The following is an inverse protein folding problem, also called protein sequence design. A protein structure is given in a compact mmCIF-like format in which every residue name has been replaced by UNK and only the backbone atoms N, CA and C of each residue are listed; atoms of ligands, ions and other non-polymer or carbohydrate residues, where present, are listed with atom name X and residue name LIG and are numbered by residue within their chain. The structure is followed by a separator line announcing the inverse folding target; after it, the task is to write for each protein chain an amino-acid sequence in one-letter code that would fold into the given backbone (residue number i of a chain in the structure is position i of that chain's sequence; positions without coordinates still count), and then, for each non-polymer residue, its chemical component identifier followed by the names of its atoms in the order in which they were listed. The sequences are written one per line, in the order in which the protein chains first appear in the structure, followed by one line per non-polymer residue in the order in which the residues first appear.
data_IF_975107779404
#
_entry.id   IF_975107779404
#
_cell.length_a   1.000
_cell.length_b   1.000
_cell.length_c   1.000
_cell.angle_alpha   90.00
_cell.angle_beta   90.00
_cell.angle_gamma   90.00
#
_symmetry.space_group_name_H-M   'P 1'
#
loop_
_entity.id
_entity.type
_entity.pdbx_description
1 polymer ?
#
# COMPACT_ATOMS: atom_id res chain seq x y z
N UNK A 1 -22.90 16.16 8.76
CA UNK A 1 -21.87 15.39 10.46
C UNK A 1 -22.74 13.50 10.35
N UNK A 2 -22.24 12.16 10.07
CA UNK A 2 -22.55 11.42 9.78
C UNK A 2 -22.37 10.28 10.51
N UNK A 3 -22.89 9.76 12.13
CA UNK A 3 -22.30 8.94 13.22
C UNK A 3 -22.17 7.27 12.14
N UNK A 4 -21.57 7.40 12.56
CA UNK A 4 -21.22 5.63 12.18
C UNK A 4 -21.77 4.51 13.18
N UNK A 5 -22.97 3.84 12.97
CA UNK A 5 -23.21 2.51 13.55
C UNK A 5 -22.87 1.65 13.20
N UNK A 6 -21.96 0.90 14.46
CA UNK A 6 -21.18 -0.13 14.38
C UNK A 6 -22.27 -1.23 14.95
N UNK A 7 -22.38 -2.44 13.71
CA UNK A 7 -23.48 -3.45 14.01
C UNK A 7 -22.26 -4.40 14.73
N UNK A 8 -22.17 -5.13 15.71
CA UNK A 8 -21.34 -6.53 16.07
C UNK A 8 -22.09 -7.36 16.00
N UNK A 9 -22.12 -7.73 14.35
CA UNK A 9 -22.24 -9.12 14.29
C UNK A 9 -20.91 -9.79 14.36
N UNK A 10 -20.51 -11.04 15.02
CA UNK A 10 -19.33 -11.69 15.58
C UNK A 10 -18.78 -10.92 14.22
N UNK A 11 -17.67 -10.40 14.69
CA UNK A 11 -16.54 -9.30 13.72
C UNK A 11 -15.96 -10.41 13.01
N UNK A 12 -16.15 -10.61 11.90
CA UNK A 12 -15.08 -11.43 10.93
C UNK A 12 -13.70 -11.04 11.56
N UNK A 13 -13.11 -12.60 12.11
CA UNK A 13 -12.02 -12.22 12.59
C UNK A 13 -10.91 -11.91 11.92
N UNK A 14 -10.30 -10.78 12.06
CA UNK A 14 -9.28 -9.75 11.05
C UNK A 14 -7.97 -10.76 11.12
N UNK A 15 -7.69 -10.82 9.99
CA UNK A 15 -5.89 -11.34 9.91
C UNK A 15 -4.81 -11.07 10.64
N UNK A 16 -5.13 -9.85 11.48
CA UNK A 16 -4.42 -9.59 12.81
C UNK A 16 -4.83 -10.53 13.83
N UNK A 17 -5.70 -11.35 13.94
CA UNK A 17 -5.70 -12.16 15.24
C UNK A 17 -5.61 -13.22 15.02
N UNK A 18 -5.62 -13.83 13.57
CA UNK A 18 -5.13 -15.14 12.88
C UNK A 18 -3.12 -15.26 13.31
N UNK A 19 -2.53 -13.65 13.28
CA UNK A 19 -1.24 -13.90 13.22
C UNK A 19 -0.65 -12.94 14.67
N UNK A 20 0.54 -13.30 15.50
CA UNK A 20 1.13 -12.47 15.83
C UNK A 20 2.68 -12.47 15.51
N UNK A 21 3.68 -11.42 15.62
CA UNK A 21 5.00 -11.69 15.62
C UNK A 21 5.45 -11.10 16.93
N UNK A 22 6.91 -11.12 17.14
CA UNK A 22 7.35 -11.31 18.24
C UNK A 22 8.92 -10.41 17.49
N UNK A 23 9.53 -9.34 18.08
CA UNK A 23 10.56 -9.17 17.04
C UNK A 23 11.77 -9.22 18.19
N UNK A 24 13.08 -9.59 17.80
CA UNK A 24 14.41 -9.64 18.59
C UNK A 24 15.53 -9.22 17.39
N UNK A 25 16.46 -9.16 18.07
CA UNK A 25 17.24 -9.40 16.94
C UNK A 25 17.92 -11.30 16.41
N UNK A 26 18.74 -10.80 15.06
CA UNK A 26 18.63 -11.83 14.17
C UNK A 26 20.16 -12.92 15.05
N UNK A 27 20.75 -12.22 14.77
CA UNK A 27 22.39 -12.47 15.54
C UNK A 27 21.73 -13.39 16.80
N UNK A 28 21.33 -13.17 17.96
CA UNK A 28 20.85 -14.09 18.97
C UNK A 28 19.47 -15.06 18.69
N UNK A 29 19.15 -15.52 17.60
CA UNK A 29 18.48 -16.60 17.48
C UNK A 29 19.21 -17.65 16.49
N UNK A 30 20.21 -17.29 15.54
CA UNK A 30 20.99 -18.03 14.44
C UNK A 30 21.74 -19.00 15.46
N UNK A 31 21.72 -20.04 15.08
CA UNK A 31 23.01 -20.86 15.35
C UNK A 31 23.91 -20.35 14.02
N UNK A 32 25.21 -20.91 14.62
CA UNK A 32 26.51 -19.78 13.49
C UNK A 32 26.32 -18.77 12.78
N UNK A 33 26.10 -17.59 13.76
CA UNK A 33 25.78 -16.26 13.55
C UNK A 33 26.52 -15.70 12.32
N UNK A 34 27.89 -15.63 12.52
CA UNK A 34 29.03 -15.22 11.94
C UNK A 34 28.63 -15.21 10.47
N UNK A 35 28.56 -17.00 9.67
CA UNK A 35 28.43 -17.21 8.53
C UNK A 35 27.20 -17.12 8.21
N UNK A 36 26.27 -16.88 8.41
CA UNK A 36 24.75 -17.05 7.94
C UNK A 36 24.04 -15.81 8.20
N UNK A 37 24.27 -14.68 9.53
CA UNK A 37 23.57 -13.74 9.11
C UNK A 37 24.96 -12.76 7.68
N UNK A 38 25.75 -13.50 7.44
CA UNK A 38 26.47 -12.99 6.26
C UNK A 38 25.63 -12.84 4.96
N UNK A 39 25.27 -14.34 4.94
CA UNK A 39 24.72 -14.80 4.13
C UNK A 39 23.56 -14.12 3.62
N UNK A 40 22.22 -14.19 4.83
CA UNK A 40 21.21 -13.20 4.50
C UNK A 40 21.12 -11.84 4.66
N UNK A 41 22.52 -10.89 4.78
CA UNK A 41 22.67 -9.72 4.68
C UNK A 41 22.78 -9.61 3.33
N UNK A 42 23.32 -10.29 2.45
CA UNK A 42 23.86 -10.52 1.13
C UNK A 42 22.52 -10.79 0.21
N UNK A 43 21.72 -11.36 0.68
CA UNK A 43 20.39 -11.69 0.11
C UNK A 43 19.37 -10.53 0.13
N UNK A 44 19.18 -9.93 1.47
CA UNK A 44 18.80 -8.42 1.84
C UNK A 44 19.02 -7.53 0.86
N UNK A 45 20.32 -7.06 0.73
CA UNK A 45 20.85 -6.14 -0.43
C UNK A 45 20.43 -6.76 -1.63
N UNK A 46 20.82 -8.03 -2.48
CA UNK A 46 20.34 -8.22 -3.33
C UNK A 46 19.01 -7.98 -3.82
N UNK A 47 17.80 -8.53 -3.14
CA UNK A 47 16.63 -8.21 -3.01
C UNK A 47 16.18 -6.51 -2.94
N UNK A 48 16.97 -5.87 -2.27
CA UNK A 48 16.77 -4.51 -2.28
C UNK A 48 17.13 -3.75 -3.55
N UNK A 49 18.24 -4.18 -4.42
CA UNK A 49 18.69 -3.53 -5.78
C UNK A 49 17.70 -4.27 -6.40
N UNK A 50 17.37 -5.49 -6.50
CA UNK A 50 15.61 -6.17 -7.51
C UNK A 50 14.62 -5.24 -7.00
N UNK A 51 14.77 -4.65 -6.08
CA UNK A 51 13.19 -3.98 -6.02
C UNK A 51 13.11 -2.47 -6.64
N UNK A 52 14.35 -1.64 -6.14
CA UNK A 52 15.15 -0.35 -6.76
C UNK A 52 14.78 -0.67 -7.87
N UNK A 53 15.60 -1.43 -9.34
CA UNK A 53 15.70 -1.57 -10.38
C UNK A 53 13.94 -1.99 -11.19
N UNK A 54 13.60 -2.58 -10.51
CA UNK A 54 11.78 -3.39 -10.62
C UNK A 54 11.14 -1.98 -10.44
N UNK A 55 11.21 -1.00 -9.55
CA UNK A 55 10.24 0.16 -9.39
C UNK A 55 10.60 1.50 -10.55
N UNK A 56 12.18 1.19 -10.80
CA UNK A 56 12.26 2.43 -11.75
C UNK A 56 12.22 1.88 -13.30
N UNK A 57 11.90 0.51 -13.59
CA UNK A 57 11.95 0.12 -14.66
C UNK A 57 10.08 0.40 -14.96
N UNK A 58 9.40 -0.18 -14.02
CA UNK A 58 7.65 -0.08 -14.00
C UNK A 58 7.57 1.48 -14.27
N UNK A 59 8.33 2.12 -13.76
CA UNK A 59 7.72 3.82 -13.86
C UNK A 59 8.13 4.12 -15.42
N UNK A 60 9.39 3.46 -16.35
CA UNK A 60 9.52 3.88 -17.26
C UNK A 60 8.99 3.27 -18.43
N UNK A 61 8.22 1.49 -18.04
CA UNK A 61 7.46 1.37 -18.92
C UNK A 61 6.36 1.77 -18.99
N UNK A 62 5.73 1.87 -17.62
CA UNK A 62 3.85 2.81 -17.60
C UNK A 62 4.02 3.80 -18.27
N UNK A 63 5.11 5.05 -18.12
CA UNK A 63 5.25 5.88 -19.05
C UNK A 63 5.58 5.62 -20.54
N UNK A 64 5.90 4.97 -20.70
CA UNK A 64 6.02 4.60 -22.67
C UNK A 64 4.98 4.20 -22.92
N UNK A 65 4.21 3.59 -22.03
CA UNK A 65 2.61 2.66 -22.61
C UNK A 65 1.95 4.00 -22.68
N UNK A 66 1.79 5.24 -21.45
CA UNK A 66 0.69 5.88 -21.33
C UNK A 66 1.07 7.14 -22.87
N UNK A 67 2.30 6.91 -23.08
CA UNK A 67 2.71 7.97 -24.08
C UNK A 67 2.60 6.99 -25.54
N UNK A 68 2.81 5.98 -25.83
CA UNK A 68 2.44 5.25 -26.97
C UNK A 68 0.82 4.59 -26.94
N UNK A 69 0.33 4.77 -26.41
CA UNK A 69 -0.88 3.69 -26.70
C UNK A 69 -1.86 4.50 -25.78
N UNK A 70 -2.12 5.91 -26.21
CA UNK A 70 -3.74 6.50 -26.12
C UNK A 70 -3.87 6.56 -24.96
N UNK A 71 -2.93 6.86 -23.84
CA UNK A 71 -3.35 7.37 -22.28
C UNK A 71 -3.42 6.25 -21.26
N UNK A 72 -3.47 4.46 -22.66
CA UNK A 72 -3.65 3.57 -21.49
C UNK A 72 -2.36 2.97 -20.81
N UNK A 73 -2.57 2.80 -19.35
CA UNK A 73 -1.33 1.84 -18.86
C UNK A 73 -1.83 0.71 -18.44
N UNK A 74 -0.60 -0.18 -18.57
CA UNK A 74 -0.53 -1.39 -18.34
C UNK A 74 -1.21 -2.20 -17.10
N UNK A 75 -1.83 -3.42 -17.05
CA UNK A 75 -2.71 -3.82 -15.71
C UNK A 75 -1.21 -4.20 -14.84
N UNK A 76 -1.40 -3.21 -13.84
CA UNK A 76 -0.22 -3.32 -13.32
C UNK A 76 -0.69 -4.95 -11.83
N UNK A 77 -0.16 -5.87 -11.91
CA UNK A 77 -0.13 -6.66 -11.36
C UNK A 77 0.71 -7.51 -10.91
N UNK A 78 0.66 -8.91 -10.23
CA UNK A 78 1.90 -9.81 -9.61
C UNK A 78 2.10 -10.64 -10.38
N UNK A 79 1.44 -10.40 -11.74
CA UNK A 79 1.91 -11.49 -13.03
C UNK A 79 3.38 -10.03 -13.96
N UNK A 80 2.53 -8.74 -13.78
CA UNK A 80 3.57 -8.06 -14.57
C UNK A 80 5.01 -7.85 -13.71
N UNK A 81 4.58 -7.44 -12.44
CA UNK A 81 5.88 -7.07 -11.54
C UNK A 81 6.78 -8.47 -11.10
N UNK A 82 6.22 -9.51 -11.05
CA UNK A 82 6.98 -10.74 -11.00
C UNK A 82 7.76 -11.21 -12.33
N UNK A 83 7.52 -10.57 -13.76
CA UNK A 83 8.00 -10.85 -14.81
C UNK A 83 9.12 -9.76 -15.06
N UNK A 84 8.62 -8.34 -14.73
CA UNK A 84 10.16 -7.60 -14.78
C UNK A 84 11.17 -7.55 -13.92
N UNK A 85 10.61 -8.38 -12.34
CA UNK A 85 11.70 -8.97 -11.38
C UNK A 85 12.24 -9.78 -12.23
N UNK A 86 12.37 -10.70 -13.22
CA UNK A 86 12.74 -11.52 -13.89
C UNK A 86 13.64 -10.76 -15.03
N UNK A 87 12.92 -9.99 -15.95
CA UNK A 87 13.47 -9.39 -16.86
C UNK A 87 15.40 -8.72 -16.27
N UNK A 88 14.95 -7.89 -15.13
CA UNK A 88 15.58 -6.53 -14.45
C UNK A 88 17.17 -8.04 -14.17
N UNK A 89 16.77 -9.31 -13.20
CA UNK A 89 17.85 -9.97 -13.26
C UNK A 89 18.49 -10.68 -14.48
N UNK A 90 17.66 -11.02 -15.84
CA UNK A 90 18.41 -11.29 -16.68
C UNK A 90 17.97 -12.61 -17.10
N UNK A 91 17.31 -12.92 -16.29
CA UNK A 91 16.32 -14.57 -16.47
C UNK A 91 16.51 -14.71 -17.93
N UNK A 92 16.85 -15.72 -18.48
CA UNK A 92 16.30 -15.98 -19.43
C UNK A 92 15.51 -17.76 -19.41
N UNK A 93 14.34 -17.28 -19.79
CA UNK A 93 13.67 -19.05 -19.79
C UNK A 93 14.29 -19.67 -20.01
N UNK A 94 14.95 -20.77 -18.91
CA UNK A 94 15.23 -22.33 -19.33
C UNK A 94 14.39 -23.16 -19.58
N UNK A 95 13.95 -23.82 -21.14
CA UNK A 95 13.07 -24.62 -21.08
C UNK A 95 12.97 -26.01 -20.21
N UNK A 96 12.89 -25.50 -18.68
CA UNK A 96 13.27 -26.98 -17.94
C UNK A 96 11.75 -26.08 -16.82
N UNK A 97 10.91 -27.00 -17.20
CA UNK A 97 9.40 -26.77 -16.50
C UNK A 97 8.53 -26.63 -17.38
N UNK A 98 7.29 -26.69 -16.75
CA UNK A 98 5.92 -26.03 -17.15
C UNK A 98 6.27 -24.36 -17.98
N UNK A 99 5.74 -24.92 -19.16
CA UNK A 99 5.49 -23.42 -19.86
C UNK A 99 4.98 -22.70 -19.68
N UNK A 100 4.98 -21.52 -19.55
CA UNK A 100 4.21 -20.25 -19.26
C UNK A 100 3.03 -20.15 -20.24
N UNK A 101 1.63 -19.97 -19.93
CA UNK A 101 0.67 -19.41 -20.97
C UNK A 101 1.05 -18.80 -22.12
N UNK A 102 0.80 -18.57 -23.24
CA UNK A 102 1.02 -17.51 -24.56
C UNK A 102 1.03 -16.03 -24.17
N UNK A 103 0.51 -15.85 -23.66
CA UNK A 103 -0.19 -14.55 -22.97
C UNK A 103 1.61 -14.10 -22.31
N UNK A 104 1.73 -15.16 -21.59
CA UNK A 104 2.68 -14.59 -20.63
C UNK A 104 4.33 -14.60 -21.05
N UNK A 105 4.49 -15.11 -21.82
CA UNK A 105 5.34 -15.20 -22.66
C UNK A 105 5.59 -14.11 -24.03
N UNK A 106 4.50 -13.86 -24.43
CA UNK A 106 4.17 -12.61 -24.94
C UNK A 106 4.43 -11.16 -24.15
N UNK A 107 4.28 -11.34 -23.14
CA UNK A 107 4.41 -9.96 -21.72
C UNK A 107 5.80 -10.24 -21.41
N UNK A 108 6.56 -11.39 -21.71
CA UNK A 108 8.18 -11.66 -21.28
C UNK A 108 9.19 -11.09 -22.65
N UNK A 109 8.71 -11.47 -24.07
CA UNK A 109 8.97 -10.56 -24.81
C UNK A 109 8.85 -9.02 -24.82
N UNK A 110 7.97 -8.51 -24.65
CA UNK A 110 7.72 -7.25 -24.94
C UNK A 110 8.23 -6.05 -23.97
N UNK A 111 8.32 -6.94 -22.68
CA UNK A 111 8.95 -6.47 -21.33
C UNK A 111 10.90 -7.07 -21.30
N UNK A 112 11.18 -7.88 -22.26
CA UNK A 112 12.87 -8.12 -22.66
C UNK A 112 13.31 -7.04 -24.05
N UNK A 113 12.43 -6.48 -24.86
CA UNK A 113 12.74 -5.79 -25.85
C UNK A 113 12.72 -4.48 -24.88
N UNK A 114 11.69 -4.05 -24.65
CA UNK A 114 11.70 -2.97 -23.72
C UNK A 114 13.01 -2.36 -22.56
N UNK A 115 13.66 -3.49 -21.99
CA UNK A 115 14.31 -3.83 -20.81
C UNK A 115 15.76 -3.27 -21.89
N UNK A 116 16.04 -3.97 -22.95
CA UNK A 116 17.22 -4.09 -23.91
C UNK A 116 17.40 -2.69 -24.67
N UNK A 117 15.69 -1.58 -25.21
CA UNK A 117 16.26 -0.92 -26.02
C UNK A 117 15.92 0.65 -24.83
N UNK A 118 15.45 0.26 -23.90
CA UNK A 118 14.97 1.77 -22.94
C UNK A 118 15.72 1.70 -21.78
N UNK A 119 15.77 0.60 -21.17
CA UNK A 119 15.88 0.49 -19.75
C UNK A 119 17.62 0.05 -19.55
N UNK A 120 18.02 -0.64 -20.57
CA UNK A 120 19.44 -1.04 -19.79
C UNK A 120 20.54 0.13 -19.91
N UNK A 121 20.51 0.78 -21.48
CA UNK A 121 21.17 2.09 -22.06
C UNK A 121 21.33 3.12 -21.04
N UNK A 122 20.40 3.31 -20.35
CA UNK A 122 19.76 4.35 -19.55
C UNK A 122 20.51 4.21 -18.08
N UNK A 123 20.35 3.27 -17.77
CA UNK A 123 20.46 2.77 -15.97
C UNK A 123 21.71 1.83 -15.90
N UNK A 124 22.53 0.96 -17.04
CA UNK A 124 23.50 0.28 -16.70
C UNK A 124 23.18 -0.92 -15.54
N UNK A 125 22.54 -1.31 -15.07
CA UNK A 125 22.49 -1.94 -14.09
C UNK A 125 23.41 -2.87 -14.15
N UNK A 126 23.93 -3.10 -13.14
CA UNK A 126 24.83 -4.47 -12.31
C UNK A 126 23.86 -5.76 -12.78
N UNK A 127 25.07 -7.06 -13.23
CA UNK A 127 24.21 -7.91 -13.65
C UNK A 127 23.60 -8.70 -11.91
N UNK A 128 22.16 -9.02 -11.76
CA UNK A 128 21.64 -9.09 -10.32
C UNK A 128 21.34 -10.72 -10.66
N UNK A 129 21.62 -11.57 -10.07
CA UNK A 129 22.06 -12.83 -9.37
C UNK A 129 20.41 -12.68 -8.85
N UNK A 130 19.50 -13.71 -8.86
CA UNK A 130 18.70 -14.21 -8.13
C UNK A 130 18.63 -15.32 -7.77
N UNK A 131 19.22 -15.92 -8.06
CA UNK A 131 19.49 -17.93 -8.02
C UNK A 131 18.68 -18.17 -6.47
N UNK A 132 18.06 -19.09 -6.87
CA UNK A 132 17.86 -19.39 -5.68
C UNK A 132 16.59 -18.40 -4.85
N UNK A 133 15.76 -17.20 -5.68
CA UNK A 133 15.56 -16.24 -4.70
C UNK A 133 14.08 -16.08 -5.25
N UNK A 134 13.55 -17.47 -5.25
CA UNK A 134 12.52 -17.10 -6.51
C UNK A 134 10.79 -16.63 -5.41
N UNK A 135 11.15 -17.42 -4.37
CA UNK A 135 10.28 -17.31 -3.10
C UNK A 135 10.55 -15.59 -2.48
N UNK A 136 11.33 -15.33 -1.97
CA UNK A 136 11.36 -13.94 -1.68
C UNK A 136 10.68 -12.79 -2.81
N UNK A 137 11.50 -13.41 -4.08
CA UNK A 137 10.90 -12.34 -5.21
C UNK A 137 9.42 -12.22 -5.24
N UNK A 138 8.47 -13.35 -5.12
CA UNK A 138 7.34 -13.46 -4.61
C UNK A 138 6.29 -12.99 -4.11
N UNK A 139 7.25 -12.85 -2.98
CA UNK A 139 6.59 -11.79 -1.40
C UNK A 139 7.46 -10.03 -1.57
N UNK A 140 8.37 -9.86 -2.07
CA UNK A 140 8.51 -8.51 -2.85
C UNK A 140 7.35 -8.23 -3.56
N UNK A 141 6.98 -8.84 -4.84
CA UNK A 141 6.15 -8.79 -5.61
C UNK A 141 5.03 -7.94 -5.06
N UNK A 142 4.82 -8.48 -3.82
CA UNK A 142 3.13 -8.35 -3.19
C UNK A 142 3.95 -7.40 -2.25
N UNK A 143 4.51 -6.79 -1.93
CA UNK A 143 5.11 -5.73 -1.22
C UNK A 143 5.48 -4.26 -1.98
N UNK A 144 5.43 -4.62 -3.16
CA UNK A 144 5.70 -3.26 -4.24
C UNK A 144 3.87 -2.75 -4.78
N UNK A 145 3.02 -4.16 -5.21
CA UNK A 145 1.67 -4.39 -5.01
C UNK A 145 0.83 -3.13 -4.29
N UNK A 146 1.11 -3.68 -2.76
CA UNK A 146 1.13 -2.40 -1.75
C UNK A 146 1.61 -1.19 -1.60
N UNK A 147 3.06 -1.44 -2.18
CA UNK A 147 3.54 0.21 -2.39
C UNK A 147 2.52 1.35 -2.67
N UNK A 148 2.05 0.77 -3.96
CA UNK A 148 1.24 1.40 -5.27
C UNK A 148 0.12 1.83 -5.02
N UNK A 149 -0.42 0.42 -4.12
CA UNK A 149 -1.82 0.76 -3.73
C UNK A 149 -1.89 2.06 -2.43
N UNK A 150 -0.57 1.89 -1.89
CA UNK A 150 -0.84 2.28 -0.39
C UNK A 150 -0.19 4.41 -1.04
N UNK A 151 0.59 4.44 -1.91
CA UNK A 151 1.34 5.54 -2.47
C UNK A 151 -0.11 6.14 -3.02
N UNK A 152 -0.87 5.80 -4.10
CA UNK A 152 -1.69 6.25 -4.74
C UNK A 152 -2.98 6.59 -3.64
N UNK A 153 -3.22 5.52 -2.90
CA UNK A 153 -4.38 6.08 -1.41
C UNK A 153 -4.33 7.41 -0.73
N UNK A 154 -2.54 7.27 -0.22
CA UNK A 154 -2.80 8.78 0.53
C UNK A 154 -2.29 9.44 -0.04
N UNK A 155 -1.68 9.98 -1.56
CA UNK A 155 -0.99 11.29 -1.97
C UNK A 155 -1.62 11.52 -2.89
N UNK A 156 -2.86 10.92 -3.43
CA UNK A 156 -3.73 10.70 -4.42
C UNK A 156 -4.79 12.87 -4.59
N UNK A 157 -4.97 12.48 -3.11
CA UNK A 157 -6.09 14.08 -2.84
C UNK A 157 -5.28 14.94 -2.97
N UNK A 158 -3.58 14.97 -1.84
CA UNK A 158 -2.80 15.85 -1.87
C UNK A 158 -2.41 16.13 -3.27
N UNK A 159 -2.30 15.16 -3.98
CA UNK A 159 -1.32 15.50 -5.57
C UNK A 159 -2.71 16.26 -6.31
N UNK A 160 -3.98 16.33 -6.28
CA UNK A 160 -5.04 17.03 -6.74
C UNK A 160 -4.70 18.65 -6.85
N UNK A 161 -4.42 18.74 -5.08
CA UNK A 161 -4.26 20.39 -4.65
C UNK A 161 -3.13 20.32 -5.13
N UNK A 162 -2.05 19.95 -5.09
CA UNK A 162 -0.62 20.37 -5.83
C UNK A 162 -0.66 20.86 -7.30
N UNK A 163 -1.66 19.89 -7.75
CA UNK A 163 -1.98 19.78 -9.60
C UNK A 163 -2.99 21.41 -9.32
N UNK A 164 -3.61 21.73 -8.55
CA UNK A 164 -4.37 22.81 -8.49
C UNK A 164 -3.37 24.21 -8.24
N UNK A 165 -2.75 24.34 -7.29
CA UNK A 165 -1.65 24.88 -6.74
C UNK A 165 -0.64 25.44 -7.95
N UNK A 166 -0.46 24.53 -8.80
CA UNK A 166 0.40 24.71 -10.07
C UNK A 166 -0.18 25.27 -11.22
N UNK A 167 -1.21 24.79 -11.50
CA UNK A 167 -1.98 25.29 -12.99
C UNK A 167 -2.52 26.91 -12.46
N UNK A 168 -3.18 27.11 -11.37
CA UNK A 168 -3.42 28.45 -11.09
C UNK A 168 -2.05 29.16 -10.55
N UNK A 169 -0.92 29.14 -10.06
CA UNK A 169 0.28 29.51 -10.11
C UNK A 169 0.41 30.07 -9.06
N UNK A 170 -0.34 29.57 -7.90
CA UNK A 170 -0.54 29.87 -6.57
C UNK A 170 1.05 30.68 -6.25
N UNK A 171 2.03 30.45 -6.31
CA UNK A 171 3.37 30.84 -5.83
C UNK A 171 3.81 32.28 -6.50
N UNK A 172 3.28 32.37 -8.13
CA UNK A 172 3.61 33.69 -8.51
C UNK A 172 2.26 34.66 -7.90
N UNK A 173 1.33 34.18 -7.88
CA UNK A 173 -0.04 35.13 -7.05
C UNK A 173 0.53 35.58 -5.69
N UNK A 174 1.11 34.98 -4.95
CA UNK A 174 1.17 34.78 -3.38
C UNK A 174 2.38 36.06 -3.44
N UNK A 175 3.03 35.86 -4.21
CA UNK A 175 4.71 36.82 -4.63
C UNK A 175 3.94 38.23 -5.18
N UNK A 176 2.75 38.65 -6.18
CA UNK A 176 1.99 39.42 -6.61
C UNK A 176 1.72 39.88 -5.24
N UNK A 177 0.70 39.28 -4.57
CA UNK A 177 -0.07 39.92 -3.28
C UNK A 177 1.04 40.53 -2.18
N UNK A 178 2.45 40.03 -2.03
CA UNK A 178 3.24 40.31 -1.15
C UNK A 178 4.02 42.16 -1.65
N UNK A 179 3.92 41.67 -3.08
CA UNK A 179 4.76 43.07 -4.05
C UNK A 179 3.33 44.48 -3.80
N UNK A 180 2.14 44.37 -4.24
CA UNK A 180 1.12 45.50 -3.72
C UNK A 180 0.65 45.64 -2.88
N UNK A 181 0.36 44.88 -1.99
CA UNK A 181 -0.11 45.14 -0.60
C UNK A 181 1.47 45.49 0.95
N UNK A 182 0.95 46.52 1.76
CA UNK A 182 1.99 47.29 1.63
C UNK A 182 2.16 46.88 3.72
N UNK A 183 0.93 46.19 3.97
CA UNK A 183 0.91 45.60 5.08
C UNK A 183 0.78 44.30 5.80
N UNK A 184 1.64 44.02 6.05
CA UNK A 184 1.57 42.35 6.75
C UNK A 184 0.15 41.72 7.50
N UNK A 185 -0.78 42.54 7.81
CA UNK A 185 -2.32 42.06 7.75
C UNK A 185 -2.88 41.99 6.61
N UNK A 186 -2.93 42.87 5.81
CA UNK A 186 -3.58 42.83 4.68
C UNK A 186 -2.38 41.45 3.43
N UNK A 187 -1.97 41.65 3.30
CA UNK A 187 -0.92 40.75 2.71
C UNK A 187 -1.63 39.08 3.32
N UNK A 188 -1.65 38.94 4.64
CA UNK A 188 -1.98 37.28 5.25
C UNK A 188 -3.24 37.61 4.52
N UNK A 189 -4.67 38.65 4.52
CA UNK A 189 -5.61 38.63 4.32
C UNK A 189 -6.00 37.76 3.03
N UNK A 190 -5.08 38.29 2.02
CA UNK A 190 -5.83 38.27 0.60
C UNK A 190 -4.45 37.04 0.10
N UNK A 191 -3.59 36.21 1.23
CA UNK A 191 -3.39 35.18 0.85
C UNK A 191 -4.23 34.10 1.44
N UNK A 192 -4.98 34.17 2.26
CA UNK A 192 -5.98 33.16 3.09
C UNK A 192 -6.81 33.23 1.91
N UNK A 193 -7.44 34.16 1.72
CA UNK A 193 -8.79 34.37 0.18
C UNK A 193 -8.11 33.24 -0.72
N UNK A 194 -7.08 33.95 -1.32
CA UNK A 194 -6.94 33.12 -2.43
C UNK A 194 -6.78 31.31 -2.12
N UNK A 195 -6.02 31.30 -1.06
CA UNK A 195 -5.75 29.88 -0.17
C UNK A 195 -7.28 29.12 -0.30
N UNK A 196 -8.39 29.76 0.24
CA UNK A 196 -10.00 29.49 0.39
C UNK A 196 -10.11 29.18 -1.00
N UNK A 197 -10.33 30.08 -2.14
CA UNK A 197 -10.76 29.79 -2.91
C UNK A 197 -10.41 28.56 -4.04
N UNK A 198 -8.57 28.48 -4.11
CA UNK A 198 -7.73 27.11 -4.54
C UNK A 198 -8.77 26.09 -3.94
N UNK A 199 -8.90 26.18 -2.60
CA UNK A 199 -9.47 25.18 -1.96
C UNK A 199 -10.94 24.55 -2.12
N UNK A 200 -11.39 25.41 -2.54
CA UNK A 200 -12.99 25.49 -3.45
C UNK A 200 -12.78 24.58 -4.56
N UNK A 201 -11.73 25.43 -5.14
CA UNK A 201 -11.44 24.37 -6.92
C UNK A 201 -11.42 23.09 -6.74
N UNK A 202 -10.03 22.77 -5.89
CA UNK A 202 -9.85 21.59 -5.07
C UNK A 202 -11.52 20.51 -4.69
N UNK A 203 -11.95 21.13 -3.82
CA UNK A 203 -13.16 20.19 -3.76
C UNK A 203 -14.38 19.79 -4.83
N UNK A 204 -14.46 21.22 -5.22
CA UNK A 204 -15.36 20.82 -6.37
C UNK A 204 -15.16 20.06 -7.50
N UNK A 205 -13.19 20.02 -7.78
CA UNK A 205 -12.75 18.75 -8.72
C UNK A 205 -13.37 17.64 -7.85
N UNK A 206 -12.97 17.33 -6.94
CA UNK A 206 -12.91 16.02 -6.07
C UNK A 206 -14.83 15.84 -6.20
N UNK A 207 -15.63 16.24 -6.07
CA UNK A 207 -17.21 16.04 -5.79
C UNK A 207 -17.46 15.12 -6.99
N UNK A 208 -17.96 14.23 -7.26
CA UNK A 208 -18.36 13.20 -7.53
C UNK A 208 -20.07 13.05 -7.53
N UNK A 209 -20.15 14.14 -7.08
CA UNK A 209 -22.24 14.07 -6.98
C UNK A 209 -22.05 14.87 -7.71
N UNK A 210 -23.22 14.43 -8.88
CA UNK A 210 -24.07 15.55 -10.09
C UNK A 210 -25.34 16.24 -10.06
N UNK A 211 -25.44 16.21 -8.53
CA UNK A 211 -26.77 17.41 -7.80
C UNK A 211 -25.96 18.44 -6.94
N UNK A 212 -24.52 18.29 -6.70
CA UNK A 212 -24.34 19.49 -5.90
C UNK A 212 -23.44 20.48 -6.75
N UNK A 213 -23.84 21.54 -6.51
CA UNK A 213 -23.70 22.82 -7.07
C UNK A 213 -22.39 22.94 -6.81
N UNK A 214 -21.00 23.89 -7.93
CA UNK A 214 -19.88 24.05 -7.40
C UNK A 214 -19.90 25.48 -6.73
N UNK A 215 -18.32 25.32 -5.59
CA UNK A 215 -18.62 26.59 -4.61
C UNK A 215 -17.72 27.18 -4.60
N UNK A 216 -17.21 27.37 -5.77
CA UNK A 216 -15.51 27.98 -6.30
C UNK A 216 -16.57 28.99 -7.31
N UNK A 217 -15.67 30.19 -7.69
CA UNK A 217 -15.96 31.28 -8.44
C UNK A 217 -16.86 30.95 -9.91
N UNK A 218 -17.71 31.23 -10.92
CA UNK A 218 -18.30 31.03 -12.03
C UNK A 218 -17.43 30.65 -13.28
N UNK A 219 -16.05 31.53 -12.75
CA UNK A 219 -15.02 31.53 -13.57
C UNK A 219 -14.59 30.17 -13.82
N UNK A 220 -14.19 29.72 -12.91
CA UNK A 220 -13.65 28.58 -12.70
C UNK A 220 -14.46 27.14 -13.22
N UNK A 221 -15.18 27.34 -13.02
CA UNK A 221 -16.70 26.02 -13.50
C UNK A 221 -16.33 25.20 -14.75
N UNK A 222 -16.15 25.66 -15.60
CA UNK A 222 -15.76 24.86 -17.23
C UNK A 222 -14.44 24.79 -17.33
N UNK A 223 -13.52 25.15 -16.51
CA UNK A 223 -12.14 24.31 -16.63
C UNK A 223 -12.06 23.41 -15.31
N UNK A 224 -13.12 23.38 -14.51
CA UNK A 224 -13.38 22.32 -13.67
C UNK A 224 -14.00 20.89 -13.85
N UNK A 225 -15.09 21.20 -15.02
CA UNK A 225 -16.16 19.96 -15.51
C UNK A 225 -15.12 19.59 -16.93
N UNK A 226 -14.07 20.43 -17.40
CA UNK A 226 -13.02 19.68 -18.38
C UNK A 226 -11.79 19.14 -17.48
N UNK A 227 -11.20 19.34 -16.45
CA UNK A 227 -10.34 18.76 -15.63
C UNK A 227 -11.11 17.06 -15.34
N UNK A 228 -12.00 17.32 -14.73
CA UNK A 228 -12.97 16.38 -13.94
C UNK A 228 -12.50 15.16 -14.98
N UNK A 229 -12.70 15.22 -16.70
CA UNK A 229 -12.24 14.16 -17.37
C UNK A 229 -11.14 13.20 -17.41
N UNK A 230 -10.19 14.22 -17.13
CA UNK A 230 -8.20 13.92 -16.79
C UNK A 230 -8.32 13.37 -15.92
N UNK A 231 -8.95 13.98 -14.75
CA UNK A 231 -8.61 13.50 -12.95
C UNK A 231 -8.64 12.88 -12.25
N UNK A 232 -10.46 12.14 -13.05
CA UNK A 232 -11.45 11.14 -12.27
C UNK A 232 -11.37 9.88 -13.01
N UNK A 233 -11.04 8.49 -12.34
CA UNK A 233 -11.36 7.21 -13.05
C UNK A 233 -13.06 7.64 -14.01
N UNK A 234 -12.65 6.91 -15.12
CA UNK A 234 -13.90 7.09 -16.30
C UNK A 234 -15.08 5.73 -15.76
N UNK A 235 -16.06 5.90 -14.51
CA UNK A 235 -16.71 4.93 -14.10
C UNK A 235 -17.43 5.51 -12.95
N UNK A 236 -18.84 4.46 -12.64
CA UNK A 236 -19.35 4.75 -11.81
C UNK A 236 -19.22 5.01 -10.22
N UNK A 237 -19.07 6.04 -9.59
CA UNK A 237 -18.55 5.70 -8.18
C UNK A 237 -19.36 5.29 -7.16
N UNK A 238 -18.85 4.18 -6.40
CA UNK A 238 -19.59 3.79 -5.28
C UNK A 238 -19.60 4.68 -4.15
N UNK A 239 -21.35 4.98 -3.49
CA UNK A 239 -21.25 5.92 -2.07
C UNK A 239 -20.88 7.00 -2.29
N UNK A 240 -21.01 7.78 -3.90
CA UNK A 240 -20.96 8.88 -4.27
C UNK A 240 -19.90 9.69 -3.80
N UNK A 241 -18.56 8.92 -3.28
CA UNK A 241 -17.57 9.69 -2.91
C UNK A 241 -15.67 8.96 -2.95
N UNK A 242 -15.04 9.58 -3.93
CA UNK A 242 -13.27 9.11 -4.25
C UNK A 242 -12.63 8.96 -2.75
N UNK A 243 -13.21 9.04 -1.51
CA UNK A 243 -12.27 9.05 -0.64
C UNK A 243 -12.73 7.26 -0.09
N UNK A 244 -14.23 6.98 -0.09
CA UNK A 244 -14.15 5.42 -0.11
C UNK A 244 -13.95 4.83 -1.52
N UNK A 245 -13.79 5.37 -3.01
CA UNK A 245 -13.28 4.34 -3.74
C UNK A 245 -11.95 4.12 -4.13
N UNK A 246 -11.06 5.49 -3.60
CA UNK A 246 -9.96 5.25 -3.17
C UNK A 246 -9.02 4.14 -2.77
N UNK A 247 -10.40 4.15 -1.29
CA UNK A 247 -9.89 2.66 -0.56
C UNK A 247 -9.93 1.66 -0.86
N UNK A 248 -10.77 1.83 -2.08
CA UNK A 248 -11.25 -0.14 -2.36
C UNK A 248 -10.43 -0.41 -3.84
N UNK A 249 -9.81 0.89 -4.44
CA UNK A 249 -9.87 0.81 -5.42
C UNK A 249 -8.84 1.64 -6.28
N UNK A 250 -7.81 1.79 -5.30
CA UNK A 250 -6.36 3.00 -5.67
C UNK A 250 -6.11 2.94 -7.17
N UNK A 251 -5.50 1.99 -7.37
CA UNK A 251 -4.75 1.57 -8.47
C UNK A 251 -5.84 2.19 -9.64
N UNK A 252 -7.28 2.52 -10.16
CA UNK A 252 -7.77 3.10 -10.85
C UNK A 252 -7.15 4.54 -10.97
N UNK A 253 -7.01 5.03 -9.96
CA UNK A 253 -6.33 6.46 -10.34
C UNK A 253 -4.71 6.86 -10.61
N UNK A 254 -4.28 5.68 -11.05
CA UNK A 254 -2.53 6.17 -11.28
C UNK A 254 -2.95 6.58 -12.13
N UNK A 255 -3.53 6.15 -13.54
CA UNK A 255 -3.44 7.06 -14.95
C UNK A 255 -4.12 8.40 -14.82
N UNK A 256 -5.17 8.66 -13.95
CA UNK A 256 -5.54 9.77 -13.60
C UNK A 256 -4.11 11.19 -13.36
N UNK A 257 -3.20 10.67 -12.04
CA UNK A 257 -1.92 10.98 -11.51
C UNK A 257 -0.80 11.07 -12.53
N UNK A 258 -0.88 10.77 -13.38
CA UNK A 258 -0.09 10.73 -14.91
C UNK A 258 -0.87 11.89 -15.84
N UNK A 259 -1.68 11.59 -16.12
CA UNK A 259 -2.41 12.79 -16.96
C UNK A 259 -1.92 14.11 -16.17
N UNK A 260 -2.44 14.30 -14.97
CA UNK A 260 -2.24 15.81 -14.32
C UNK A 260 -0.71 16.31 -14.29
N UNK A 261 0.53 15.09 -14.44
CA UNK A 261 2.05 15.23 -14.28
C UNK A 261 2.11 15.57 -15.66
N UNK A 262 1.50 14.78 -16.36
CA UNK A 262 2.01 15.38 -17.94
C UNK A 262 1.08 16.48 -18.78
N UNK A 263 0.30 17.09 -18.15
CA UNK A 263 -0.35 17.94 -18.49
C UNK A 263 0.54 19.15 -17.86
N UNK A 264 0.84 19.50 -16.65
CA UNK A 264 2.00 19.87 -15.59
C UNK A 264 3.42 20.09 -16.69
N UNK A 265 3.90 18.93 -16.72
CA UNK A 265 5.05 19.09 -17.73
C UNK A 265 5.32 19.48 -18.91
N UNK A 266 3.57 19.72 -19.59
CA UNK A 266 3.38 20.51 -21.13
C UNK A 266 3.65 21.67 -20.99
N UNK A 267 3.09 22.30 -19.52
CA UNK A 267 3.34 24.10 -19.36
C UNK A 267 4.39 24.54 -18.82
N UNK A 268 5.85 23.26 -18.70
CA UNK A 268 7.15 23.49 -18.22
C UNK A 268 7.43 23.52 -16.94
N UNK A 269 6.24 23.42 -15.64
CA UNK A 269 6.03 23.32 -14.90
C UNK A 269 6.38 22.31 -14.21
N UNK A 270 6.52 22.08 -12.79
CA UNK A 270 7.30 20.74 -12.52
C UNK A 270 6.07 19.91 -11.10
N UNK A 271 5.87 18.67 -11.44
CA UNK A 271 4.85 18.32 -9.70
C UNK A 271 5.65 17.05 -9.27
N UNK A 272 5.20 16.98 -8.45
CA UNK A 272 5.94 15.47 -6.99
C UNK A 272 5.22 14.16 -8.09
N UNK A 273 6.75 13.29 -8.53
CA UNK A 273 6.34 12.33 -9.01
C UNK A 273 5.60 11.50 -8.23
N UNK A 274 4.78 10.40 -9.11
CA UNK A 274 3.34 9.98 -8.56
C UNK A 274 3.71 8.35 -8.40
N UNK A 275 5.03 7.51 -9.09
CA UNK A 275 5.51 6.63 -8.84
C UNK A 275 6.14 6.71 -7.06
N UNK A 276 5.79 5.22 -6.60
CA UNK A 276 6.80 4.52 -5.41
C UNK A 276 8.04 4.41 -5.81
N UNK A 277 8.72 5.04 -5.69
CA UNK A 277 10.43 5.21 -5.77
C UNK A 277 11.83 4.70 -4.45
N UNK A 278 12.29 4.33 -5.28
CA UNK A 278 13.38 4.06 -4.34
C UNK A 278 15.08 4.78 -4.81
N UNK A 279 15.68 5.81 -4.20
CA UNK A 279 16.75 6.17 -4.65
C UNK A 279 17.87 5.52 -3.94
N UNK A 280 17.71 4.84 -2.67
CA UNK A 280 18.82 4.06 -2.03
C UNK A 280 18.45 2.63 -0.94
N UNK A 281 19.62 1.84 -0.93
CA UNK A 281 19.44 0.75 -0.40
C UNK A 281 19.22 0.94 0.97
N UNK A 282 18.13 0.98 1.37
CA UNK A 282 17.47 0.78 2.84
C UNK A 282 17.10 -0.62 3.44
N UNK A 283 17.72 -1.16 3.61
CA UNK A 283 17.33 -2.54 3.92
C UNK A 283 16.16 -2.70 4.91
N UNK A 284 15.15 -3.61 3.86
CA UNK A 284 13.93 -3.30 4.88
C UNK A 284 13.82 -5.19 5.10
N UNK A 285 12.76 -4.85 6.01
CA UNK A 285 12.42 -6.74 6.15
C UNK A 285 12.14 -7.29 4.90
N UNK A 286 12.77 -8.43 4.51
CA UNK A 286 12.35 -9.73 3.40
C UNK A 286 11.65 -10.88 4.19
N UNK A 287 10.94 -11.38 3.63
CA UNK A 287 10.02 -12.79 3.88
C UNK A 287 11.27 -13.73 3.98
N UNK A 288 11.43 -14.89 4.86
CA UNK A 288 12.33 -15.87 4.61
C UNK A 288 11.19 -16.68 5.01
N UNK A 289 10.88 -18.21 4.19
CA UNK A 289 10.28 -19.22 4.72
C UNK A 289 10.95 -20.51 4.67
N UNK A 290 10.47 -21.69 4.54
CA UNK A 290 11.39 -22.92 4.99
C UNK A 290 12.09 -23.26 3.53
N UNK A 291 11.20 -23.27 2.84
CA UNK A 291 11.78 -23.38 1.10
C UNK A 291 13.45 -22.68 1.33
N UNK A 292 12.96 -21.35 1.27
CA UNK A 292 13.77 -20.13 1.05
C UNK A 292 15.45 -20.61 2.04
N UNK A 293 15.16 -20.47 2.87
CA UNK A 293 15.86 -21.55 4.16
C UNK A 293 16.71 -22.58 3.64
N UNK A 294 16.30 -23.64 2.96
CA UNK A 294 17.04 -24.76 2.43
C UNK A 294 17.55 -24.30 1.24
N UNK A 295 17.09 -23.46 0.42
CA UNK A 295 17.16 -22.55 -1.08
C UNK A 295 18.85 -22.04 -0.99
N UNK A 296 18.78 -21.21 -0.06
CA UNK A 296 19.72 -20.21 0.84
C UNK A 296 20.71 -20.46 1.08
N UNK A 297 20.68 -21.02 2.57
CA UNK A 297 21.80 -21.50 3.75
C UNK A 297 22.97 -23.11 3.40
N UNK A 298 21.71 -23.97 2.42
CA UNK A 298 22.05 -25.40 2.70
C UNK A 298 23.16 -25.37 1.90
N UNK A 299 24.78 -26.05 2.11
CA UNK A 299 25.47 -26.28 0.95
C UNK A 299 25.06 -27.00 -0.03
N UNK A 300 25.48 -26.88 -1.47
CA UNK A 300 25.34 -27.60 -2.61
C UNK A 300 25.65 -29.08 -2.84
N UNK A 301 27.06 -29.01 -1.86
CA UNK A 301 27.89 -30.44 -1.83
C UNK A 301 26.96 -31.37 -0.66
N UNK A 302 25.84 -30.92 -0.07
CA UNK A 302 25.39 -31.85 0.60
C UNK A 302 24.31 -32.72 0.09
N UNK A 303 24.29 -32.69 -0.76
CA UNK A 303 23.86 -34.05 -1.73
C UNK A 303 22.27 -34.19 -2.19
N UNK A 304 21.47 -33.67 -1.28
CA UNK A 304 20.33 -34.00 -0.84
C UNK A 304 19.21 -32.40 -0.58
N UNK A 305 19.89 -31.75 -1.28
CA UNK A 305 18.82 -30.10 -1.77
C UNK A 305 17.71 -30.70 -2.00
N UNK A 306 17.77 -31.05 -3.11
CA UNK A 306 16.07 -31.55 -3.65
C UNK A 306 15.26 -32.46 -3.46
N UNK A 307 15.26 -33.23 -2.24
CA UNK A 307 14.77 -34.22 -1.43
C UNK A 307 14.10 -33.40 -0.66
N UNK A 308 14.77 -31.87 -0.18
CA UNK A 308 13.95 -30.80 0.97
C UNK A 308 13.04 -30.00 0.52
N UNK A 309 13.38 -29.46 -0.95
CA UNK A 309 12.59 -28.82 -1.59
C UNK A 309 11.09 -29.40 -2.77
N UNK A 310 11.08 -30.58 -2.53
CA UNK A 310 9.86 -31.06 -2.77
C UNK A 310 8.40 -30.73 -1.48
N UNK A 311 7.77 -30.36 -1.58
CA UNK A 311 6.36 -29.59 -0.67
C UNK A 311 6.29 -30.76 0.32
N UNK A 312 5.73 -31.76 -0.01
CA UNK A 312 5.85 -32.83 0.72
C UNK A 312 6.63 -33.23 1.30
N UNK A 313 8.22 -33.40 1.55
CA UNK A 313 9.30 -33.49 2.38
C UNK A 313 9.58 -32.02 3.05
N UNK A 314 9.75 -30.92 2.34
CA UNK A 314 9.92 -29.84 3.52
C UNK A 314 9.28 -29.44 4.15
N UNK A 315 7.56 -29.86 4.01
CA UNK A 315 6.60 -29.77 5.63
C UNK A 315 6.86 -30.73 6.35
N UNK A 316 7.34 -32.11 5.99
CA UNK A 316 7.53 -33.44 6.78
C UNK A 316 8.81 -32.45 7.72
N UNK A 317 9.31 -31.71 7.47
CA UNK A 317 10.93 -31.90 7.93
C UNK A 317 11.17 -30.23 8.72
N UNK A 318 10.24 -29.29 8.32
CA UNK A 318 10.14 -28.37 8.47
C UNK A 318 10.76 -27.62 9.96
N UNK A 319 10.19 -28.46 10.93
CA UNK A 319 11.05 -28.38 12.49
C UNK A 319 12.50 -28.48 12.41
N UNK A 320 13.19 -29.69 11.50
CA UNK A 320 14.33 -29.81 11.62
C UNK A 320 15.05 -28.99 10.86
N UNK A 321 14.69 -28.39 10.13
CA UNK A 321 15.42 -27.37 8.94
C UNK A 321 15.38 -26.15 10.04
N UNK A 322 14.62 -25.93 10.47
CA UNK A 322 14.58 -24.96 11.77
C UNK A 322 15.56 -24.83 12.63
N UNK A 323 15.08 -26.21 13.46
CA UNK A 323 16.26 -26.22 14.24
C UNK A 323 18.06 -26.25 13.92
N UNK A 324 17.94 -26.30 12.46
CA UNK A 324 19.81 -27.15 12.13
C UNK A 324 19.74 -25.47 12.18
N UNK A 325 19.11 -23.96 11.36
CA UNK A 325 19.49 -22.57 11.43
C UNK A 325 19.16 -21.56 12.72
N UNK A 326 18.42 -22.13 13.85
CA UNK A 326 18.15 -21.34 14.47
C UNK A 326 18.10 -21.67 15.76
N UNK A 327 17.49 -20.85 17.14
CA UNK A 327 17.52 -21.62 18.43
C UNK A 327 16.48 -22.28 18.62
N UNK A 328 15.88 -22.46 17.85
CA UNK A 328 14.15 -22.58 18.23
C UNK A 328 13.56 -22.79 19.70
N UNK A 329 14.33 -23.40 20.96
CA UNK A 329 14.26 -23.64 21.65
C UNK A 329 14.05 -22.79 22.29
N UNK A 330 14.69 -21.21 22.49
CA UNK A 330 14.25 -20.14 22.88
C UNK A 330 13.13 -19.44 23.23
N UNK A 331 12.93 -18.99 24.42
CA UNK A 331 11.36 -18.00 24.48
C UNK A 331 10.81 -17.36 23.24
N UNK A 332 11.67 -16.49 22.66
CA UNK A 332 11.15 -16.06 21.84
C UNK A 332 10.48 -16.65 20.28
N UNK A 333 10.26 -18.17 20.55
CA UNK A 333 9.87 -18.47 19.71
C UNK A 333 8.51 -19.71 20.42
N UNK A 334 8.49 -19.21 21.31
CA UNK A 334 7.20 -19.33 22.66
C UNK A 334 6.50 -18.49 22.62
N UNK A 335 4.94 -18.57 22.13
CA UNK A 335 4.00 -17.89 22.39
C UNK A 335 2.38 -18.23 22.72
N UNK A 336 1.72 -18.15 24.18
CA UNK A 336 0.30 -18.91 24.47
C UNK A 336 -0.44 -18.51 23.34
N UNK A 337 -1.14 -19.44 23.44
CA UNK A 337 -1.86 -20.14 22.15
C UNK A 337 -1.60 -19.61 20.46
N UNK A 338 -0.44 -19.78 20.23
CA UNK A 338 0.62 -19.56 18.98
C UNK A 338 1.07 -20.53 18.79
N UNK A 339 1.22 -20.81 17.58
CA UNK A 339 2.49 -22.00 17.21
C UNK A 339 3.27 -21.15 16.05
N UNK A 340 4.81 -21.46 16.40
CA UNK A 340 5.79 -20.83 14.98
C UNK A 340 5.19 -20.96 13.83
N UNK A 341 5.21 -20.25 12.92
CA UNK A 341 4.66 -20.28 11.55
C UNK A 341 5.63 -20.70 10.54
N UNK A 342 6.77 -21.01 10.97
CA UNK A 342 7.81 -21.54 10.01
C UNK A 342 8.41 -20.55 9.09
N UNK A 343 7.89 -19.10 9.57
CA UNK A 343 8.48 -17.81 8.51
C UNK A 343 8.61 -16.71 9.33
N UNK A 344 10.09 -15.92 9.19
CA UNK A 344 10.11 -14.87 9.71
C UNK A 344 10.66 -13.78 8.32
N UNK A 345 10.63 -12.25 9.16
CA UNK A 345 10.76 -11.34 8.27
C UNK A 345 11.83 -10.59 9.28
N UNK A 346 13.20 -10.17 8.18
CA UNK A 346 14.50 -9.68 8.51
C UNK A 346 14.86 -8.50 7.35
N UNK A 347 16.00 -7.47 8.31
CA UNK A 347 16.20 -6.39 7.24
C UNK A 347 17.92 -7.37 7.43
N UNK A 348 18.37 -8.13 7.96
CA UNK A 348 19.41 -8.72 8.27
C UNK A 348 20.21 -8.18 9.49
N UNK A 349 19.42 -7.31 10.04
CA UNK A 349 19.90 -7.63 11.79
C UNK A 349 18.91 -7.48 12.95
N UNK A 350 17.46 -7.07 12.96
CA UNK A 350 16.51 -7.29 13.21
C UNK A 350 15.94 -8.09 12.55
N UNK A 351 15.30 -9.51 13.37
CA UNK A 351 14.40 -10.16 13.30
C UNK A 351 12.81 -9.81 13.76
N UNK A 352 11.58 -10.27 12.67
CA UNK A 352 10.57 -10.48 12.86
C UNK A 352 9.45 -12.12 13.06
N UNK A 353 9.47 -12.74 14.17
CA UNK A 353 9.14 -14.42 14.22
C UNK A 353 7.93 -14.05 14.45
N UNK A 354 7.18 -14.59 13.04
CA UNK A 354 5.55 -14.97 13.02
C UNK A 354 4.76 -16.36 13.04
N UNK A 355 3.88 -15.94 14.45
CA UNK A 355 3.25 -17.20 15.05
C UNK A 355 1.94 -17.02 14.16
N UNK A 356 0.91 -18.55 14.14
CA UNK A 356 0.18 -18.45 13.87
C UNK A 356 -0.65 -19.33 15.03
N UNK A 357 -2.19 -18.89 15.23
CA UNK A 357 -2.99 -19.52 15.81
C UNK A 357 -2.91 -20.89 16.43
N UNK A 358 -2.81 -21.67 16.99
CA UNK A 358 -2.76 -23.03 17.06
C UNK A 358 -3.73 -23.76 16.60
N UNK A 359 -5.17 -23.20 16.58
CA UNK A 359 -6.11 -23.92 16.18
C UNK A 359 -6.09 -23.70 14.86
N UNK A 360 -5.75 -22.87 14.33
CA UNK A 360 -5.62 -22.43 12.44
C UNK A 360 -4.30 -23.52 11.99
N UNK A 361 -3.54 -24.08 12.53
CA UNK A 361 -2.33 -24.73 11.89
C UNK A 361 -2.64 -25.93 11.03
N UNK A 362 -2.10 -25.77 10.14
CA UNK A 362 -2.39 -26.60 8.67
C UNK A 362 -3.67 -26.23 7.78
N UNK A 363 -4.62 -25.74 9.36
CA UNK A 363 -6.06 -25.40 8.27
C UNK A 363 -6.14 -24.71 7.08
N UNK A 364 -6.58 -24.45 5.59
CA UNK A 364 -6.82 -23.09 4.99
C UNK A 364 -7.52 -21.96 5.36
N UNK A 365 -6.47 -20.89 5.78
CA UNK A 365 -7.16 -19.89 6.26
C UNK A 365 -8.42 -19.15 5.12
N UNK A 366 -9.38 -18.83 6.06
CA UNK A 366 -10.41 -17.98 5.27
C UNK A 366 -9.34 -16.96 4.09
N UNK A 367 -9.99 -17.06 2.97
CA UNK A 367 -9.32 -16.54 1.78
C UNK A 367 -9.98 -14.78 2.57
N UNK A 368 -9.34 -13.64 2.63
CA UNK A 368 -9.75 -12.69 2.72
C UNK A 368 -10.55 -12.24 1.32
N UNK A 369 -11.56 -12.64 1.66
CA UNK A 369 -12.63 -12.34 0.36
C UNK A 369 -12.11 -10.71 0.03
N UNK A 370 -11.87 -10.71 -1.04
CA UNK A 370 -11.76 -9.15 -1.50
C UNK A 370 -13.69 -8.63 -1.86
N UNK A 371 -14.48 -9.21 -1.09
CA UNK A 371 -15.05 -8.26 -0.87
C UNK A 371 -15.15 -7.28 0.34
N UNK A 372 -15.47 -6.24 0.40
CA UNK A 372 -16.29 -5.19 1.38
C UNK A 372 -16.67 -5.95 2.02
N UNK A 373 -16.57 -6.45 3.48
CA UNK A 373 -18.06 -6.08 4.29
C UNK A 373 -18.54 -4.72 3.73
N UNK A 374 -19.71 -5.01 3.30
CA UNK A 374 -21.04 -3.88 3.84
C UNK A 374 -21.06 -3.93 4.91
N UNK A 375 -20.37 -2.92 5.55
CA UNK A 375 -20.75 -2.42 6.90
C UNK A 375 -21.97 -1.53 5.23
N UNK A 376 -23.26 -2.30 6.40
CA UNK A 376 -24.20 -1.45 6.30
C UNK A 376 -24.58 -0.30 6.93
N UNK A 377 -24.61 0.57 6.46
CA UNK A 377 -24.67 2.61 7.34
C UNK A 377 -26.35 2.02 7.37
N UNK A 378 -26.36 3.29 8.42
CA UNK A 378 -28.14 3.02 8.80
C UNK A 378 -28.74 3.10 7.80
N UNK A 379 -28.67 4.30 6.74
CA UNK A 379 -29.05 4.83 6.02
C UNK A 379 -29.15 3.72 4.54
N UNK A 380 -28.56 2.98 4.36
CA UNK A 380 -28.94 1.95 3.53
C UNK A 380 -29.36 0.92 4.14
N UNK A 381 -30.29 0.78 5.36
CA UNK A 381 -31.18 -0.44 5.86
C UNK A 381 -32.45 0.08 5.16
N UNK A 382 -32.61 -0.91 4.80
CA UNK A 382 -34.38 -0.92 4.44
C UNK A 382 -35.22 -1.69 5.22
N UNK A 383 -35.01 -1.93 6.59
CA UNK A 383 -36.06 -2.12 7.48
C UNK A 383 -35.35 -1.67 8.36
N UNK A 384 -35.68 -1.21 9.64
CA UNK A 384 -35.49 -0.58 10.96
C UNK A 384 -36.11 -0.86 12.04
N UNK A 385 -36.81 -1.90 11.82
CA UNK A 385 -37.52 -3.03 13.16
C UNK A 385 -36.22 -3.41 13.50
N UNK A 386 -34.86 -4.11 13.14
CA UNK A 386 -33.97 -4.61 13.86
C UNK A 386 -33.38 -3.94 14.70
N UNK A 387 -33.54 -2.52 14.57
CA UNK A 387 -33.06 -1.52 15.72
C UNK A 387 -34.01 -1.04 16.38
N UNK A 388 -35.26 -1.67 16.84
CA UNK A 388 -36.09 -1.36 17.72
C UNK A 388 -35.13 -1.57 18.92
N UNK A 389 -34.76 -2.73 19.34
CA UNK A 389 -34.15 -3.25 20.76
C UNK A 389 -33.07 -3.40 21.10
N UNK A 390 -32.34 -2.02 20.11
CA UNK A 390 -30.96 -1.66 20.37
C UNK A 390 -30.54 -0.56 20.93
N UNK A 391 -29.33 -0.33 21.66
CA UNK A 391 -28.67 1.07 22.04
C UNK A 391 -28.20 1.42 20.87
N UNK A 392 -28.78 2.47 20.65
CA UNK A 392 -27.91 3.69 19.16
C UNK A 392 -27.21 4.40 20.56
N UNK A 393 -25.45 4.16 19.61
CA UNK A 393 -24.58 5.10 20.73
C UNK A 393 -24.19 6.11 19.14
N UNK A 394 -24.03 7.53 19.47
CA UNK A 394 -23.65 8.35 18.37
C UNK A 394 -22.41 8.70 18.79
N UNK A 395 -21.21 8.29 17.92
CA UNK A 395 -20.19 8.49 17.86
C UNK A 395 -19.37 9.61 17.10
N UNK A 396 -18.71 11.10 17.60
CA UNK A 396 -17.93 12.14 16.69
C UNK A 396 -16.45 12.25 17.26
N UNK A 397 -15.48 11.71 16.02
CA UNK A 397 -13.98 11.43 16.51
C UNK A 397 -13.91 12.88 15.90
N UNK A 398 -13.71 13.53 17.32
CA UNK A 398 -13.09 14.87 17.38
C UNK A 398 -11.51 15.51 17.53
N UNK A 399 -10.73 16.76 17.11
CA UNK A 399 -9.47 17.09 17.31
C UNK A 399 -8.91 16.97 18.89
N UNK A 400 -9.75 17.56 19.63
CA UNK A 400 -10.08 18.09 20.65
C UNK A 400 -10.54 16.62 21.74
N UNK A 401 -11.36 16.14 21.44
CA UNK A 401 -11.71 14.99 22.23
C UNK A 401 -11.82 13.67 21.07
N UNK A 402 -10.80 12.48 21.34
CA UNK A 402 -10.72 11.38 20.65
C UNK A 402 -11.71 10.71 20.23
N UNK A 403 -12.85 10.78 21.29
CA UNK A 403 -13.89 9.82 20.77
C UNK A 403 -15.01 11.14 22.05
N UNK A 404 -16.14 11.33 21.49
CA UNK A 404 -17.06 11.64 22.14
C UNK A 404 -18.34 11.05 21.82
N UNK A 405 -19.06 10.30 22.96
CA UNK A 405 -20.58 9.17 22.12
C UNK A 405 -21.16 9.85 23.07
N UNK A 406 -22.35 9.77 22.29
CA UNK A 406 -23.88 10.12 23.03
C UNK A 406 -24.56 8.97 22.91
N UNK A 407 -25.59 8.44 23.89
CA UNK A 407 -26.80 7.63 23.71
C UNK A 407 -28.19 7.89 23.51
N UNK A 408 -28.67 7.32 22.98
CA UNK A 408 -30.02 7.75 22.57
C UNK A 408 -31.37 8.28 23.80
N UNK A 409 -30.67 8.29 24.98
CA UNK A 409 -31.44 8.87 26.63
C UNK A 409 -32.16 9.81 26.31
N UNK A 410 -33.50 9.38 25.63
CA UNK A 410 -34.21 10.74 25.13
C UNK A 410 -34.19 12.09 25.90
N UNK A 411 -33.94 12.04 27.53
CA UNK A 411 -33.87 13.03 28.15
C UNK A 411 -32.88 13.25 29.23
N UNK A 412 -32.00 12.06 29.06
CA UNK A 412 -30.86 12.39 30.15
C UNK A 412 -29.76 11.93 28.90
N UNK A 413 -29.55 12.30 27.75
CA UNK A 413 -27.99 11.53 27.51
C UNK A 413 -26.88 11.30 28.02
N UNK A 414 -26.68 10.29 28.01
CA UNK A 414 -25.16 9.75 29.01
C UNK A 414 -24.00 10.05 27.73
N UNK A 415 -23.37 11.13 27.72
CA UNK A 415 -22.21 11.66 27.34
C UNK A 415 -20.37 10.86 27.81
N UNK A 416 -20.39 10.27 26.87
CA UNK A 416 -18.59 9.93 26.82
C UNK A 416 -17.69 10.47 26.23
N UNK A 417 -16.48 11.13 27.04
CA UNK A 417 -15.58 11.63 26.25
C UNK A 417 -14.20 11.00 26.51
N UNK A 418 -13.83 10.82 25.87
CA UNK A 418 -12.42 10.36 25.70
C UNK A 418 -11.66 11.19 25.35
N UNK A 419 -10.52 12.14 26.06
CA UNK A 419 -9.39 13.00 25.72
C UNK A 419 -7.85 12.22 25.72
N UNK A 420 -6.93 12.74 25.16
CA UNK A 420 -5.67 12.46 24.89
C UNK A 420 -4.66 12.35 26.09
N UNK A 421 -5.04 12.80 26.92
CA UNK A 421 -4.30 12.90 28.79
C UNK A 421 -4.96 12.52 29.55
N UNK A 422 -5.91 11.05 29.29
CA UNK A 422 -6.06 9.58 29.90
C UNK A 422 -7.39 10.47 31.05
N UNK A 423 -7.95 10.99 30.98
CA UNK A 423 -8.88 11.69 32.24
C UNK A 423 -10.32 11.51 31.29
N UNK A 424 -10.98 10.03 32.10
CA UNK A 424 -12.23 9.84 31.17
C UNK A 424 -13.44 10.80 32.46
N UNK A 425 -14.06 11.59 31.82
CA UNK A 425 -15.14 12.12 32.23
C UNK A 425 -16.62 12.21 32.02
N UNK A 426 -17.17 11.37 33.11
CA UNK A 426 -18.62 11.17 33.06
C UNK A 426 -19.18 12.35 33.39
N UNK A 427 -19.66 13.46 32.76
CA UNK A 427 -20.40 14.17 32.96
C UNK A 427 -22.33 13.71 33.05
N UNK A 428 -22.64 13.97 33.64
CA UNK A 428 -24.37 13.62 33.88
C UNK A 428 -24.60 15.29 33.77
N UNK A 429 -25.87 15.48 32.38
CA UNK A 429 -26.05 16.61 32.17
C UNK A 429 -27.58 17.04 33.61
N UNK A 430 -27.08 17.84 34.33
CA UNK A 430 -28.27 18.00 34.93
C UNK A 430 -29.68 18.83 34.03
#
# INVERSE_FOLDING_TARGET
MFSKCIWMEKAKEKPSEFFKSTKTSLKSILKHPEINTRKINDVVIKAHKIVIHTLQFLKMYILHHYQTQSQIIPIIDKILILNVMKVVCGEKHTNQGRLPKKETLELIENLTSFYIEHYKPHTQPEQLDYEYMSNVLSYLCEDIMTMYENNIQLHYVDYVERFVNVVWKKKMMVEKIRKIFPTKKEREARVRQLEKELRKIKNDLLNVDSNVDYTSHPHYHKWITQQKKCILPNKKFQKQSIYYDLKCKPMDYLPCMIAMMKQVENDEETISNVFPLRSSISPGYIRLDTITLVYLLLRKEQGKKRDYCNQGNTKKHEDKIWKFFFRTEKKVFRKNGFSFHHMISTDGVGVSILFIREDLVGKRLPSAKKGVSKELYIDELNDYSKLQDKKVIGIDPGKSDLIYCVDDASKNANVFRYQPHGTQTKTPRA
#
